data_IF_193279991505
#
_entry.id   IF_193279991505
#
_cell.length_a   1.000
_cell.length_b   1.000
_cell.length_c   1.000
_cell.angle_alpha   90.00
_cell.angle_beta   90.00
_cell.angle_gamma   90.00
#
_symmetry.space_group_name_H-M   'P 1'
#
loop_
_entity.id
_entity.type
_entity.pdbx_description
1 polymer ?
#
# COMPACT_ATOMS: atom_id res chain seq x y z
N UNK A 1 -3.37 32.04 -43.95
CA UNK A 1 -2.10 32.04 -43.82
C UNK A 1 -1.98 31.72 -42.24
N UNK A 2 -2.20 33.51 -41.68
CA UNK A 2 -1.97 33.58 -40.39
C UNK A 2 -2.80 32.98 -39.35
N UNK A 3 -3.63 32.44 -39.80
CA UNK A 3 -5.09 31.95 -39.29
C UNK A 3 -4.63 29.99 -38.18
N UNK A 4 -4.45 29.28 -39.87
CA UNK A 4 -3.37 28.17 -39.77
C UNK A 4 -2.58 28.00 -38.44
N UNK A 5 -1.46 28.59 -38.90
CA UNK A 5 0.26 28.94 -37.76
C UNK A 5 -0.72 29.02 -36.86
N UNK A 6 -1.59 29.81 -36.06
CA UNK A 6 -2.23 30.08 -34.82
C UNK A 6 -2.83 29.01 -34.18
N UNK A 7 -3.33 28.48 -35.11
CA UNK A 7 -4.63 27.02 -34.67
C UNK A 7 -2.97 26.23 -33.96
N UNK A 8 -2.08 26.01 -35.20
CA UNK A 8 -0.95 25.07 -35.02
C UNK A 8 -0.21 25.31 -33.58
N UNK A 9 0.26 26.79 -33.31
CA UNK A 9 0.32 26.72 -31.77
C UNK A 9 -0.05 26.50 -31.09
N UNK A 10 -1.61 26.97 -31.06
CA UNK A 10 -2.72 26.88 -30.51
C UNK A 10 -3.14 25.54 -29.92
N UNK A 11 -2.78 24.54 -30.75
CA UNK A 11 -2.63 23.05 -30.77
C UNK A 11 -1.67 22.39 -29.81
N UNK A 12 0.04 22.86 -30.36
CA UNK A 12 0.82 22.53 -29.62
C UNK A 12 0.97 23.13 -28.03
N UNK A 13 0.80 24.86 -28.03
CA UNK A 13 0.30 24.71 -26.37
C UNK A 13 -0.90 24.05 -25.76
N UNK A 14 -1.86 23.30 -26.45
CA UNK A 14 -2.61 22.98 -25.60
C UNK A 14 -1.94 21.05 -25.52
N UNK A 15 -1.12 20.39 -26.34
CA UNK A 15 -0.12 19.42 -26.58
C UNK A 15 1.12 20.33 -25.74
N UNK A 16 1.46 21.20 -24.69
CA UNK A 16 2.34 21.13 -23.62
C UNK A 16 2.11 19.77 -22.94
N UNK A 17 3.52 19.11 -23.28
CA UNK A 17 3.48 18.29 -22.22
C UNK A 17 3.50 18.29 -20.90
N UNK A 18 2.58 17.74 -20.08
CA UNK A 18 2.16 18.03 -18.77
C UNK A 18 3.37 17.22 -18.25
N UNK A 19 3.64 18.23 -17.72
CA UNK A 19 5.36 18.32 -17.20
C UNK A 19 4.76 16.84 -15.58
N UNK A 20 5.39 15.98 -15.69
CA UNK A 20 4.66 14.54 -14.75
C UNK A 20 5.49 15.05 -13.38
N UNK A 21 4.32 15.44 -12.49
CA UNK A 21 4.60 15.67 -11.22
C UNK A 21 5.91 14.60 -10.58
N UNK A 22 6.75 15.16 -9.28
CA UNK A 22 7.23 14.50 -8.98
C UNK A 22 6.65 13.81 -7.80
N UNK A 23 6.73 12.06 -7.57
CA UNK A 23 6.37 11.52 -6.87
C UNK A 23 7.11 10.74 -5.63
N UNK A 24 7.02 10.45 -4.47
CA UNK A 24 7.69 9.81 -3.75
C UNK A 24 6.66 8.52 -3.79
N UNK A 25 7.50 7.40 -3.84
CA UNK A 25 7.03 6.19 -3.38
C UNK A 25 7.89 5.42 -2.64
N UNK A 26 6.45 4.90 -1.32
CA UNK A 26 7.22 4.05 -0.30
C UNK A 26 6.46 2.95 -0.37
N UNK A 27 7.46 1.77 -0.71
CA UNK A 27 6.56 0.23 -0.95
C UNK A 27 6.53 -0.19 0.15
N UNK A 28 6.14 -1.19 -0.26
CA UNK A 28 6.85 -2.90 0.56
C UNK A 28 7.24 -3.72 -0.64
N UNK A 29 8.40 -4.21 0.33
CA UNK A 29 9.07 -5.16 -0.74
C UNK A 29 8.08 -7.02 -0.99
N UNK A 30 8.93 -7.28 -2.07
CA UNK A 30 8.41 -8.73 -2.32
C UNK A 30 7.64 -8.25 -2.88
N UNK A 31 6.59 -9.45 -2.80
CA UNK A 31 5.07 -9.20 -4.24
C UNK A 31 3.99 -8.17 -4.15
N UNK A 32 4.01 -7.32 -2.89
CA UNK A 32 3.78 -5.81 -2.70
C UNK A 32 4.66 -5.19 -3.99
N UNK A 33 5.76 -4.61 -3.95
CA UNK A 33 6.28 -3.81 -4.65
C UNK A 33 6.51 -4.67 -6.57
N UNK A 34 6.65 -6.08 -6.46
CA UNK A 34 6.02 -6.77 -7.59
C UNK A 34 4.69 -6.01 -8.06
N UNK A 35 4.29 -6.13 -7.46
CA UNK A 35 2.43 -5.36 -8.40
C UNK A 35 2.57 -3.47 -8.35
N UNK A 36 3.44 -3.49 -7.52
CA UNK A 36 3.49 -1.68 -7.58
C UNK A 36 4.73 -1.59 -8.56
N UNK A 37 5.76 -1.87 -9.02
CA UNK A 37 7.09 -1.29 -10.16
C UNK A 37 6.34 -1.56 -11.07
N UNK A 38 5.22 -1.93 -12.16
CA UNK A 38 4.84 -1.47 -13.48
C UNK A 38 3.99 -0.53 -13.25
N UNK A 39 3.66 -0.35 -12.49
CA UNK A 39 2.80 1.51 -12.18
C UNK A 39 3.71 2.65 -11.95
N UNK A 40 4.77 2.03 -11.19
CA UNK A 40 6.10 2.94 -10.49
C UNK A 40 7.04 2.99 -12.30
N UNK A 41 7.11 2.21 -13.14
CA UNK A 41 8.04 2.53 -14.47
C UNK A 41 7.10 3.00 -15.18
N UNK A 42 5.31 3.13 -15.46
CA UNK A 42 4.47 3.58 -16.63
C UNK A 42 4.31 5.00 -16.18
N UNK A 43 4.38 5.93 -14.38
CA UNK A 43 4.21 7.09 -14.46
C UNK A 43 5.63 7.04 -14.70
N UNK A 44 6.76 6.33 -14.88
CA UNK A 44 7.81 7.48 -15.30
C UNK A 44 8.04 7.45 -16.36
N UNK A 45 7.13 6.80 -17.30
CA UNK A 45 7.17 6.73 -18.76
C UNK A 45 6.02 8.14 -19.62
N UNK A 46 5.25 8.10 -18.65
CA UNK A 46 4.33 9.76 -18.38
C UNK A 46 4.71 10.54 -17.85
N UNK A 47 5.91 11.02 -17.62
CA UNK A 47 6.64 12.10 -17.63
C UNK A 47 6.99 12.70 -15.88
N UNK A 48 6.73 11.65 -15.10
CA UNK A 48 6.70 11.63 -13.92
C UNK A 48 8.38 11.71 -13.05
N UNK A 49 8.60 12.32 -11.94
CA UNK A 49 10.13 12.43 -11.31
C UNK A 49 9.28 11.43 -10.25
N UNK A 50 9.96 10.17 -10.42
CA UNK A 50 10.16 9.20 -8.96
C UNK A 50 11.26 9.08 -8.54
N UNK A 51 10.99 9.24 -7.07
CA UNK A 51 11.60 8.83 -6.01
C UNK A 51 11.49 7.36 -4.75
N UNK A 52 11.81 6.27 -5.11
CA UNK A 52 11.70 5.47 -4.06
C UNK A 52 12.63 5.43 -3.01
N UNK A 53 11.83 5.34 -2.00
CA UNK A 53 12.53 5.01 -0.22
C UNK A 53 11.82 3.29 -0.13
N UNK A 54 13.51 2.82 0.39
CA UNK A 54 13.07 1.44 0.86
C UNK A 54 14.59 1.11 1.65
N UNK A 55 14.30 0.10 2.40
CA UNK A 55 15.42 -0.19 3.43
C UNK A 55 16.70 -0.65 2.67
N UNK A 56 17.92 -0.60 2.89
CA UNK A 56 19.12 -0.94 2.52
C UNK A 56 18.97 -2.39 2.44
N UNK A 57 18.66 -3.54 3.06
CA UNK A 57 18.34 -4.65 3.01
C UNK A 57 16.92 -4.71 2.69
N UNK A 58 16.54 -5.12 1.16
CA UNK A 58 15.41 -5.32 0.90
C UNK A 58 16.00 -7.01 -0.16
N UNK A 59 15.07 -7.14 -0.79
CA UNK A 59 14.88 -8.43 -1.48
C UNK A 59 14.17 -8.80 -3.24
N UNK A 60 13.64 -7.57 -3.61
CA UNK A 60 13.78 -7.08 -5.13
C UNK A 60 13.52 -5.73 -5.18
N UNK A 61 13.36 -5.29 -4.18
CA UNK A 61 13.48 -3.32 -4.60
C UNK A 61 15.10 -3.00 -5.18
N UNK A 62 15.22 -3.34 -6.49
CA UNK A 62 16.75 -2.85 -6.88
C UNK A 62 16.90 -1.56 -7.34
N UNK A 63 18.19 -1.37 -7.69
CA UNK A 63 18.52 0.25 -8.66
C UNK A 63 17.57 -0.06 -10.40
N UNK A 64 17.36 1.77 -10.77
CA UNK A 64 16.22 1.20 -12.01
C UNK A 64 16.85 2.43 -13.13
N UNK A 65 16.64 2.74 -13.92
CA UNK A 65 16.51 3.47 -14.65
C UNK A 65 15.26 4.34 -14.70
N UNK A 66 14.61 4.24 -14.05
CA UNK A 66 13.05 4.51 -14.22
C UNK A 66 12.47 5.47 -12.61
N UNK A 67 13.42 5.29 -12.05
CA UNK A 67 13.69 5.86 -11.17
C UNK A 67 14.72 5.86 -9.53
N UNK A 68 14.78 7.42 -9.06
CA UNK A 68 15.80 7.29 -8.21
C UNK A 68 15.87 6.46 -6.70
N UNK A 69 16.82 5.85 -6.32
CA UNK A 69 16.00 5.33 -5.20
C UNK A 69 16.94 5.43 -4.17
N UNK A 70 16.39 6.04 -3.00
CA UNK A 70 16.81 6.63 -1.45
C UNK A 70 16.99 5.06 -0.44
N UNK A 71 17.74 4.79 0.43
CA UNK A 71 17.96 4.12 1.48
C UNK A 71 17.99 3.97 2.56
N UNK A 72 17.58 3.89 3.58
CA UNK A 72 18.16 4.33 5.21
C UNK A 72 18.00 2.40 5.90
N UNK A 73 18.78 2.32 6.55
CA UNK A 73 19.56 1.60 7.57
C UNK A 73 18.87 0.71 8.17
N UNK A 74 18.71 -0.56 8.45
CA UNK A 74 18.18 -1.49 9.22
C UNK A 74 18.20 -2.30 10.34
N UNK A 75 17.69 -2.77 11.18
CA UNK A 75 18.10 -4.04 12.27
C UNK A 75 18.58 -5.43 11.63
N UNK A 76 18.00 -5.59 11.25
CA UNK A 76 17.75 -7.25 10.63
C UNK A 76 19.20 -7.26 9.21
N UNK A 77 18.97 -8.66 9.46
CA UNK A 77 20.29 -9.11 8.65
C UNK A 77 19.35 -9.67 6.83
N UNK A 78 20.62 -9.83 6.14
CA UNK A 78 19.36 -10.14 4.80
C UNK A 78 19.07 -11.90 5.05
N UNK A 79 20.42 -12.75 5.28
CA UNK A 79 19.95 -13.58 5.79
C UNK A 79 18.85 -14.11 6.85
N UNK A 80 18.74 -13.03 7.12
CA UNK A 80 17.34 -13.08 8.29
C UNK A 80 16.08 -13.13 7.32
N UNK A 81 16.10 -12.27 7.23
CA UNK A 81 14.74 -11.68 6.03
C UNK A 81 14.55 -12.76 4.98
N UNK A 82 15.44 -13.40 4.06
CA UNK A 82 15.54 -14.31 3.10
C UNK A 82 15.12 -15.75 4.33
N UNK A 83 15.53 -15.72 4.67
CA UNK A 83 15.36 -17.09 5.57
C UNK A 83 13.42 -17.09 6.33
N UNK A 84 13.07 -15.84 6.79
CA UNK A 84 11.45 -15.73 6.96
C UNK A 84 10.57 -15.94 5.73
N UNK A 85 11.74 -15.33 4.93
CA UNK A 85 10.42 -15.12 3.35
C UNK A 85 10.53 -16.90 3.00
N UNK A 86 11.63 -17.84 2.98
CA UNK A 86 11.80 -19.17 3.10
C UNK A 86 10.30 -19.57 3.83
N UNK A 87 10.36 -19.41 4.69
CA UNK A 87 9.66 -19.75 5.64
C UNK A 87 8.41 -19.54 6.22
N UNK A 88 7.92 -18.08 5.40
CA UNK A 88 6.29 -17.74 5.00
C UNK A 88 5.64 -18.27 3.28
N UNK A 89 6.60 -18.80 2.91
CA UNK A 89 6.13 -19.75 1.71
C UNK A 89 5.98 -21.13 1.93
N UNK A 90 6.99 -21.93 2.61
CA UNK A 90 6.37 -22.98 3.20
C UNK A 90 5.32 -23.47 4.36
N UNK A 91 4.86 -22.13 5.03
CA UNK A 91 4.67 -22.50 5.73
C UNK A 91 3.08 -21.78 5.53
N UNK A 92 2.53 -21.03 4.12
CA UNK A 92 1.47 -21.01 3.64
C UNK A 92 0.77 -22.52 3.05
N UNK A 93 1.52 -23.24 2.61
CA UNK A 93 0.82 -24.28 2.34
C UNK A 93 0.83 -25.46 3.62
N UNK A 94 0.78 -24.96 4.65
CA UNK A 94 1.06 -26.12 6.18
C UNK A 94 -0.09 -25.73 7.01
N UNK A 95 -1.22 -26.39 7.26
CA UNK A 95 -1.25 -26.15 8.67
C UNK A 95 -0.37 -25.50 9.82
N UNK A 96 -0.52 -24.74 10.34
CA UNK A 96 0.00 -23.85 11.37
C UNK A 96 -0.76 -23.93 12.90
N UNK A 97 -0.62 -24.27 13.99
CA UNK A 97 -0.86 -23.91 15.60
C UNK A 97 -1.58 -22.22 15.26
N UNK A 98 -2.45 -21.98 16.09
CA UNK A 98 -3.01 -20.27 16.14
C UNK A 98 -2.18 -19.55 16.70
N UNK A 99 -1.70 -20.05 17.83
CA UNK A 99 -0.55 -19.46 18.43
C UNK A 99 0.79 -19.07 18.20
N UNK A 100 1.17 -20.31 16.95
CA UNK A 100 2.46 -19.80 16.14
C UNK A 100 2.11 -18.63 14.88
N UNK A 101 1.12 -18.51 14.85
CA UNK A 101 0.67 -17.84 13.26
C UNK A 101 0.32 -16.81 14.16
N UNK A 102 -0.02 -16.30 15.40
CA UNK A 102 -0.43 -15.12 16.02
C UNK A 102 1.50 -14.48 16.32
N UNK A 103 2.47 -15.48 16.79
CA UNK A 103 3.58 -15.13 17.19
C UNK A 103 4.43 -14.77 15.80
N UNK A 104 4.31 -15.39 15.13
CA UNK A 104 4.50 -15.13 13.47
C UNK A 104 3.89 -13.32 13.26
N UNK A 105 2.81 -13.14 13.40
CA UNK A 105 2.54 -11.67 12.90
C UNK A 105 3.07 -10.52 13.66
N UNK A 106 2.93 -11.08 15.48
CA UNK A 106 4.01 -10.07 16.06
C UNK A 106 5.37 -10.06 15.72
N UNK A 107 6.12 -10.67 15.55
CA UNK A 107 7.86 -11.08 15.05
C UNK A 107 7.18 -9.95 13.66
N UNK A 108 6.34 -10.16 12.32
CA UNK A 108 6.62 -9.32 11.29
C UNK A 108 6.12 -8.21 11.74
N UNK A 109 5.08 -7.70 12.32
CA UNK A 109 4.58 -6.43 13.05
C UNK A 109 5.90 -5.75 13.41
N UNK A 110 7.08 -5.96 14.74
CA UNK A 110 7.98 -5.84 15.32
C UNK A 110 8.89 -5.53 14.38
N UNK A 111 9.06 -6.05 13.20
CA UNK A 111 10.42 -5.90 11.99
C UNK A 111 9.68 -4.59 11.40
N UNK A 112 8.77 -4.60 11.11
CA UNK A 112 7.94 -3.40 10.32
C UNK A 112 8.28 -2.15 11.01
N UNK A 113 7.56 -2.33 12.27
CA UNK A 113 7.81 -0.76 12.91
C UNK A 113 9.11 -0.51 13.10
N UNK A 114 10.14 -1.26 13.83
CA UNK A 114 11.36 -1.09 13.76
C UNK A 114 12.01 -0.52 12.52
N UNK A 115 11.79 -0.89 11.25
CA UNK A 115 12.47 -0.62 10.44
C UNK A 115 11.55 1.02 9.86
N UNK A 116 10.33 1.32 10.50
CA UNK A 116 9.68 2.42 10.16
C UNK A 116 10.44 3.55 11.18
N UNK A 117 10.58 3.28 12.24
CA UNK A 117 11.45 3.74 13.54
C UNK A 117 12.87 4.71 12.70
N UNK A 118 13.48 3.88 11.95
CA UNK A 118 14.82 3.62 11.55
C UNK A 118 14.89 5.12 10.15
N UNK A 119 13.50 4.54 9.41
CA UNK A 119 13.31 5.51 8.27
C UNK A 119 12.92 7.11 8.78
N UNK A 120 11.76 6.96 9.74
CA UNK A 120 11.63 8.33 10.59
C UNK A 120 12.58 9.04 11.46
N UNK A 121 13.81 8.01 11.45
CA UNK A 121 14.72 8.46 12.37
C UNK A 121 15.96 9.19 11.72
N UNK A 122 15.83 8.62 10.29
CA UNK A 122 16.97 9.26 9.51
C UNK A 122 16.52 10.74 8.68
N UNK A 123 17.18 11.51 9.62
CA UNK A 123 17.34 13.35 9.60
C UNK A 123 18.14 13.70 8.15
N UNK A 124 19.15 12.67 7.29
CA UNK A 124 19.40 13.27 6.53
C UNK A 124 18.10 12.91 5.15
N UNK A 125 18.01 11.68 5.29
CA UNK A 125 17.03 11.16 4.28
C UNK A 125 15.44 11.80 4.95
N UNK A 126 14.91 12.29 5.67
CA UNK A 126 14.08 13.11 6.13
C UNK A 126 14.07 14.40 5.13
N UNK A 127 15.26 15.43 5.43
CA UNK A 127 15.89 16.60 4.77
C UNK A 127 15.32 16.53 3.88
N UNK A 128 15.85 15.86 3.12
CA UNK A 128 16.06 15.65 1.57
C UNK A 128 14.46 15.78 1.19
N UNK A 129 13.96 14.70 1.74
CA UNK A 129 12.45 14.12 1.15
C UNK A 129 11.65 16.03 1.69
N UNK A 130 11.73 16.68 2.58
CA UNK A 130 11.66 17.78 2.81
C UNK A 130 12.01 18.83 1.40
N UNK A 131 12.98 19.04 1.01
CA UNK A 131 13.69 19.54 0.30
C UNK A 131 13.07 19.29 -1.07
N UNK A 132 12.45 17.77 -1.52
CA UNK A 132 12.91 17.83 -2.67
C UNK A 132 11.08 17.88 -3.56
N UNK A 133 10.13 18.50 -2.76
CA UNK A 133 9.20 19.13 -3.04
C UNK A 133 8.20 18.71 -4.17
N UNK A 134 7.93 16.81 -2.95
CA UNK A 134 7.15 15.89 -4.37
C UNK A 134 5.67 16.49 -3.93
N UNK A 135 4.44 15.86 -5.42
CA UNK A 135 3.29 16.52 -5.37
C UNK A 135 2.93 15.53 -4.87
N UNK A 136 3.05 14.37 -4.48
CA UNK A 136 1.81 12.98 -4.06
C UNK A 136 2.75 12.39 -3.26
N UNK A 137 2.17 11.23 -2.56
CA UNK A 137 2.94 10.04 -1.90
C UNK A 137 2.18 8.62 -2.37
N UNK A 138 2.97 7.91 -3.52
CA UNK A 138 2.41 6.73 -3.51
C UNK A 138 2.66 5.58 -2.90
N UNK A 139 1.71 4.76 -2.10
CA UNK A 139 2.36 3.50 -1.06
C UNK A 139 1.47 2.21 -1.40
N UNK A 140 1.93 1.35 -0.71
CA UNK A 140 1.17 0.24 -0.39
C UNK A 140 0.88 0.82 1.49
N UNK A 141 -0.28 0.83 1.62
CA UNK A 141 -0.52 1.13 3.20
C UNK A 141 -0.56 0.33 4.24
N UNK A 142 -0.29 -1.14 3.94
CA UNK A 142 -0.33 -1.81 4.69
C UNK A 142 0.79 -1.88 6.13
N UNK A 143 1.62 -1.08 5.94
CA UNK A 143 2.66 -0.64 6.84
C UNK A 143 2.30 1.09 6.75
N UNK A 144 2.23 1.90 7.83
CA UNK A 144 1.37 2.81 7.62
C UNK A 144 2.68 4.14 7.42
N UNK A 145 3.98 3.59 7.51
CA UNK A 145 5.44 4.74 7.35
C UNK A 145 4.85 5.38 6.16
N UNK A 146 5.00 5.19 5.42
CA UNK A 146 4.23 5.84 4.21
C UNK A 146 3.98 6.79 4.41
N UNK A 147 2.55 6.83 4.88
CA UNK A 147 1.34 7.36 4.95
C UNK A 147 2.03 8.92 6.67
N UNK A 148 2.82 8.19 7.35
CA UNK A 148 3.41 9.43 8.56
C UNK A 148 4.24 10.03 7.88
N UNK A 149 4.92 9.64 7.17
CA UNK A 149 5.67 10.93 5.89
C UNK A 149 5.05 11.68 4.91
N UNK A 150 3.63 11.50 4.59
CA UNK A 150 3.31 11.82 3.82
C UNK A 150 2.37 13.15 4.69
N UNK A 151 1.82 12.83 6.18
CA UNK A 151 1.21 14.00 7.00
C UNK A 151 2.04 14.96 7.26
N UNK A 152 3.51 14.76 7.67
CA UNK A 152 4.53 15.67 7.93
C UNK A 152 4.77 16.49 6.73
N UNK A 153 4.86 15.71 5.31
CA UNK A 153 5.12 16.44 4.52
C UNK A 153 4.13 17.12 3.31
N UNK A 154 2.98 16.96 4.27
CA UNK A 154 1.87 17.52 4.16
C UNK A 154 1.48 17.28 1.94
N UNK A 155 1.58 16.11 2.25
CA UNK A 155 1.47 15.65 0.83
C UNK A 155 -0.24 14.57 0.40
N UNK A 156 -0.57 14.79 -0.46
CA UNK A 156 -1.92 13.77 -0.90
C UNK A 156 -1.21 12.76 -1.14
N UNK A 157 -1.54 11.61 -0.35
CA UNK A 157 -1.99 9.76 -0.62
C UNK A 157 -2.54 9.27 -1.20
N UNK A 158 -1.51 8.41 -2.43
CA UNK A 158 -2.46 7.41 -2.92
C UNK A 158 -2.12 6.25 -2.60
N UNK A 159 -3.23 5.16 -2.56
CA UNK A 159 -2.77 3.99 -1.91
C UNK A 159 -2.97 2.62 -2.94
N UNK A 160 -1.89 2.16 -3.18
CA UNK A 160 -2.29 0.38 -3.74
C UNK A 160 -2.20 -0.44 -3.18
N UNK A 161 -3.28 -0.99 -2.90
CA UNK A 161 -3.57 -1.80 -2.05
C UNK A 161 -4.87 -3.24 -2.27
N UNK A 162 -4.41 -4.69 -2.22
CA UNK A 162 -5.78 -5.56 -2.79
C UNK A 162 -6.53 -5.42 -1.39
N UNK A 163 -6.39 -5.05 -0.02
CA UNK A 163 -7.10 -5.17 1.20
C UNK A 163 -6.07 -4.59 2.37
N UNK A 164 -7.28 -4.22 3.41
CA UNK A 164 -6.07 -4.37 4.96
C UNK A 164 -6.73 -5.11 5.63
N UNK A 165 -6.25 -5.72 6.50
CA UNK A 165 -6.75 -6.47 7.72
C UNK A 165 -7.73 -5.79 8.47
N UNK A 166 -8.35 -6.50 8.89
CA UNK A 166 -9.72 -6.23 10.03
C UNK A 166 -10.69 -5.29 8.81
N UNK A 167 -10.18 -5.05 7.65
CA UNK A 167 -11.42 -4.55 6.56
C UNK A 167 -10.83 -2.86 6.94
N UNK A 168 -9.84 -2.53 7.38
CA UNK A 168 -9.31 -1.40 7.47
C UNK A 168 -9.39 0.04 6.65
N UNK A 169 -9.30 -0.81 5.27
CA UNK A 169 -9.02 0.13 4.28
C UNK A 169 -10.76 0.73 4.46
N UNK A 170 -11.79 -0.64 4.37
CA UNK A 170 -12.96 0.15 4.35
C UNK A 170 -13.58 1.20 6.00
N UNK A 171 -13.06 1.13 6.63
CA UNK A 171 -13.13 1.61 7.78
C UNK A 171 -12.95 3.09 8.07
N UNK A 172 -11.02 2.95 7.43
CA UNK A 172 -10.68 4.26 6.83
C UNK A 172 -11.54 5.27 5.97
N UNK A 173 -12.43 4.61 4.73
CA UNK A 173 -13.04 5.44 3.77
C UNK A 173 -14.54 5.35 4.13
N UNK A 174 -15.10 5.00 5.53
CA UNK A 174 -16.20 4.97 5.89
C UNK A 174 -16.92 4.18 4.77
N UNK A 175 -16.19 3.68 4.45
CA UNK A 175 -17.42 2.61 3.59
C UNK A 175 -18.12 1.68 4.01
N UNK A 176 -19.56 1.30 3.81
CA UNK A 176 -19.95 0.01 4.32
C UNK A 176 -19.68 -1.53 3.91
N UNK A 177 -19.71 -2.06 5.27
CA UNK A 177 -19.18 -3.81 5.02
C UNK A 177 -19.89 -4.59 6.09
N UNK A 178 -21.16 -4.51 5.42
CA UNK A 178 -22.86 -5.41 6.54
C UNK A 178 -21.99 -6.51 6.38
N UNK A 179 -21.46 -7.32 7.27
CA UNK A 179 -21.18 -8.94 7.78
C UNK A 179 -22.81 -9.67 7.80
N UNK A 180 -23.67 -8.99 7.56
CA UNK A 180 -24.81 -10.21 6.99
C UNK A 180 -24.66 -10.65 5.50
N UNK A 181 -23.78 -9.90 4.60
CA UNK A 181 -24.17 -10.36 3.20
C UNK A 181 -22.82 -10.15 2.86
N UNK A 182 -21.41 -9.64 3.42
CA UNK A 182 -20.60 -9.34 2.74
C UNK A 182 -19.33 -10.67 3.97
N UNK A 183 -18.75 -11.63 3.10
CA UNK A 183 -18.27 -13.01 4.06
C UNK A 183 -16.81 -12.31 4.46
N UNK A 184 -16.59 -12.74 5.89
CA UNK A 184 -15.61 -12.39 6.22
C UNK A 184 -14.07 -13.40 5.82
N UNK A 185 -13.34 -13.02 5.20
CA UNK A 185 -12.13 -13.77 4.24
C UNK A 185 -11.53 -14.88 5.13
N UNK A 186 -12.11 -15.33 6.20
CA UNK A 186 -11.22 -16.51 6.89
C UNK A 186 -12.56 -17.36 7.08
N UNK A 187 -13.60 -17.00 7.18
CA UNK A 187 -14.87 -17.82 7.37
C UNK A 187 -15.50 -18.65 6.16
N UNK A 188 -14.43 -18.97 5.11
CA UNK A 188 -14.84 -19.22 3.78
C UNK A 188 -15.82 -19.55 3.21
N UNK A 189 -16.59 -18.30 3.65
CA UNK A 189 -18.03 -18.26 3.61
C UNK A 189 -18.30 -17.32 2.06
N UNK A 190 -19.85 -17.59 1.26
CA UNK A 190 -19.60 -16.82 0.37
C UNK A 190 -21.00 -15.54 0.79
N UNK A 191 -21.35 -15.30 0.14
CA UNK A 191 -22.55 -13.64 -0.14
C UNK A 191 -23.86 -14.69 -0.10
N UNK A 192 -23.97 -15.97 0.06
CA UNK A 192 -25.35 -16.77 0.15
C UNK A 192 -24.70 -18.01 1.80
N UNK A 193 -25.28 -17.03 3.07
CA UNK A 193 -24.81 -17.57 4.12
C UNK A 193 -26.26 -18.12 4.60
N UNK A 194 -26.18 -19.05 5.43
CA UNK A 194 -27.91 -19.56 6.27
C UNK A 194 -27.67 -18.56 7.38
N UNK A 195 -28.68 -18.54 7.91
CA UNK A 195 -28.61 -17.71 9.56
C UNK A 195 -27.34 -17.94 10.41
N UNK A 196 -27.18 -19.27 10.79
CA UNK A 196 -26.50 -19.83 11.66
C UNK A 196 -24.80 -19.12 10.91
N UNK A 197 -24.69 -19.32 9.47
CA UNK A 197 -23.36 -18.93 9.46
C UNK A 197 -23.46 -16.78 8.87
N UNK A 198 -24.63 -16.40 8.55
CA UNK A 198 -24.00 -15.16 9.44
C UNK A 198 -23.96 -14.90 10.49
N UNK A 199 -24.28 -15.52 11.83
CA UNK A 199 -23.74 -15.17 13.25
C UNK A 199 -22.60 -15.33 13.18
N UNK A 200 -22.06 -16.57 12.61
CA UNK A 200 -20.66 -17.30 12.62
C UNK A 200 -19.78 -15.43 12.05
N UNK A 201 -20.22 -15.12 10.78
CA UNK A 201 -20.02 -13.75 10.30
C UNK A 201 -19.81 -12.90 10.79
N UNK A 202 -20.73 -12.71 11.71
CA UNK A 202 -20.56 -11.62 12.61
C UNK A 202 -19.54 -11.58 14.01
N UNK A 203 -19.93 -12.88 14.60
CA UNK A 203 -18.68 -12.95 15.26
C UNK A 203 -16.90 -12.88 15.07
N UNK A 204 -16.80 -13.38 13.44
CA UNK A 204 -15.83 -13.38 13.19
C UNK A 204 -15.44 -11.85 13.06
N UNK A 205 -16.19 -11.32 11.83
CA UNK A 205 -16.05 -9.25 12.02
C UNK A 205 -16.09 -8.90 13.37
N UNK A 206 -16.42 -9.39 14.51
CA UNK A 206 -16.42 -8.41 16.19
C UNK A 206 -14.65 -9.06 16.35
N UNK A 207 -14.27 -10.31 16.14
CA UNK A 207 -12.85 -10.50 16.31
C UNK A 207 -12.05 -9.90 16.07
N UNK A 208 -11.91 -9.06 14.76
CA UNK A 208 -11.05 -8.70 13.70
C UNK A 208 -10.88 -7.41 14.35
N UNK A 209 -11.55 -6.82 14.90
CA UNK A 209 -11.25 -5.68 15.85
C UNK A 209 -9.93 -5.47 16.44
N UNK A 210 -9.86 -6.04 17.61
CA UNK A 210 -9.11 -7.28 18.77
C UNK A 210 -7.55 -7.13 17.58
N UNK A 211 -7.79 -8.29 16.84
CA UNK A 211 -6.52 -8.58 16.29
C UNK A 211 -6.10 -7.28 15.11
N UNK A 212 -5.81 -6.04 14.94
CA UNK A 212 -6.06 -4.98 14.49
C UNK A 212 -5.48 -4.04 15.39
N UNK A 213 -6.04 -4.01 16.71
CA UNK A 213 -5.56 -3.13 17.35
C UNK A 213 -3.79 -3.72 17.89
N UNK A 214 -3.96 -4.70 17.91
CA UNK A 214 -2.02 -5.10 18.04
C UNK A 214 -1.38 -5.15 16.69
N UNK A 215 -2.03 -4.90 15.54
CA UNK A 215 -1.32 -4.48 14.62
C UNK A 215 -0.19 -3.15 14.33
N UNK A 216 -1.92 -2.56 14.96
CA UNK A 216 -1.47 -1.16 14.24
C UNK A 216 -1.27 -0.18 15.41
N UNK A 217 -1.62 -0.28 17.01
CA UNK A 217 -1.84 0.57 17.84
C UNK A 217 -0.10 0.58 18.20
N UNK A 218 0.97 0.14 17.86
CA UNK A 218 2.42 -0.24 18.11
C UNK A 218 2.90 1.33 17.60
N UNK A 219 2.14 1.63 16.28
CA UNK A 219 2.99 2.91 15.48
C UNK A 219 2.17 4.42 16.32
N UNK A 220 0.67 3.61 16.92
CA UNK A 220 0.47 5.40 17.99
C UNK A 220 1.56 5.95 18.44
N UNK A 221 2.66 5.32 19.37
CA UNK A 221 3.85 6.33 20.11
C UNK A 221 4.77 6.94 18.81
N UNK A 222 5.06 6.12 17.84
CA UNK A 222 6.01 6.34 16.77
C UNK A 222 4.97 8.01 15.92
N UNK A 223 3.72 7.84 15.55
CA UNK A 223 3.18 8.94 15.10
C UNK A 223 3.06 10.24 16.13
N UNK A 224 2.93 9.82 17.27
CA UNK A 224 3.15 11.17 18.55
C UNK A 224 4.46 11.89 18.44
N UNK A 225 5.67 10.71 18.24
CA UNK A 225 6.68 11.19 18.59
C UNK A 225 6.97 11.65 17.22
N UNK A 226 6.84 11.53 16.00
CA UNK A 226 7.16 11.91 15.05
C UNK A 226 5.96 13.51 14.51
N UNK A 227 5.08 13.62 14.33
CA UNK A 227 4.75 14.44 13.96
C UNK A 227 3.89 15.43 14.82
N UNK A 228 3.98 15.03 16.56
CA UNK A 228 4.02 16.14 17.45
C UNK A 228 2.44 16.48 17.60
N UNK A 229 1.50 15.14 17.41
CA UNK A 229 0.34 15.34 17.52
C UNK A 229 -0.55 13.41 18.10
N UNK A 230 -1.13 13.88 18.61
CA UNK A 230 -1.76 12.33 18.79
C UNK A 230 -2.50 12.05 17.57
N UNK A 231 -2.24 10.95 17.06
CA UNK A 231 -2.80 10.73 16.00
C UNK A 231 -3.42 8.62 15.57
N UNK A 232 -4.56 8.46 15.02
CA UNK A 232 -4.18 6.45 15.08
C UNK A 232 -3.83 6.50 13.68
N UNK A 233 -3.62 5.28 13.21
CA UNK A 233 -3.15 4.90 11.54
C UNK A 233 -4.41 4.53 11.22
N UNK A 234 -5.79 4.73 12.14
CA UNK A 234 -7.18 4.73 11.37
C UNK A 234 -7.21 5.97 10.54
N UNK A 235 -6.89 6.98 11.74
CA UNK A 235 -7.22 8.51 11.15
C UNK A 235 -6.06 8.83 10.23
N UNK A 236 -5.27 8.59 10.35
CA UNK A 236 -3.89 8.93 9.13
C UNK A 236 -4.56 8.35 7.75
N UNK A 237 -5.05 6.92 7.99
CA UNK A 237 -5.49 6.13 6.62
C UNK A 237 -6.63 7.02 6.01
N UNK A 238 -7.52 7.53 7.06
CA UNK A 238 -8.93 8.55 6.45
C UNK A 238 -8.74 9.56 5.38
N UNK A 239 -7.31 10.05 5.54
CA UNK A 239 -6.95 11.16 4.57
C UNK A 239 -6.60 11.19 3.00
N UNK A 240 -6.35 9.37 2.89
CA UNK A 240 -6.01 9.40 1.74
C UNK A 240 -6.70 9.91 0.41
N UNK A 241 -6.11 10.50 -0.64
CA UNK A 241 -7.10 11.43 -1.67
C UNK A 241 -7.58 10.17 -2.88
N UNK A 242 -6.88 9.08 -2.67
CA UNK A 242 -6.89 8.09 -3.66
C UNK A 242 -6.53 6.36 -2.97
N UNK A 243 -7.86 5.55 -3.31
CA UNK A 243 -7.44 3.99 -2.88
C UNK A 243 -7.43 3.73 -4.35
N UNK A 244 -6.70 2.97 -4.79
CA UNK A 244 -5.96 2.32 -6.02
C UNK A 244 -6.07 0.50 -5.78
N UNK A 245 -7.48 0.13 -5.96
CA UNK A 245 -7.63 -0.72 -5.33
C UNK A 245 -7.02 -2.18 -6.38
N UNK A 246 -6.03 -3.32 -5.92
CA UNK A 246 -5.83 -4.68 -6.40
C UNK A 246 -6.79 -5.32 -6.88
N UNK A 247 -7.56 -5.30 -7.39
CA UNK A 247 -8.98 -5.88 -7.67
C UNK A 247 -9.83 -5.71 -8.70
N UNK A 248 -10.68 -6.46 -8.97
CA UNK A 248 -11.66 -6.24 -10.29
C UNK A 248 -12.98 -6.69 -9.66
N UNK A 249 -14.06 -6.10 -9.60
CA UNK A 249 -15.79 -6.11 -9.34
C UNK A 249 -16.01 -7.82 -9.43
N UNK A 250 -15.72 -8.03 -10.79
CA UNK A 250 -16.35 -9.41 -11.39
C UNK A 250 -15.54 -10.43 -10.05
N UNK A 251 -14.80 -10.51 -9.27
CA UNK A 251 -13.91 -11.52 -8.49
C UNK A 251 -14.36 -10.87 -6.83
N UNK A 252 -15.17 -9.88 -6.50
CA UNK A 252 -15.62 -9.20 -5.36
C UNK A 252 -16.77 -9.19 -5.16
N UNK A 253 -17.66 -9.85 -4.08
CA UNK A 253 -18.89 -9.62 -3.03
C UNK A 253 -19.54 -8.83 -3.23
N UNK A 254 -20.68 -8.20 -3.84
CA UNK A 254 -21.37 -6.78 -4.22
C UNK A 254 -21.20 -6.32 -2.93
N UNK A 255 -20.70 -5.00 -2.64
CA UNK A 255 -20.48 -3.80 -1.88
C UNK A 255 -20.39 -2.38 -2.34
N UNK A 256 -21.03 -1.63 -1.80
CA UNK A 256 -20.52 -0.11 -1.88
C UNK A 256 -19.56 -0.04 -2.34
N UNK A 257 -19.04 1.05 -3.20
CA UNK A 257 -17.39 1.73 -3.26
C UNK A 257 -17.47 2.77 -3.29
N UNK A 258 -16.57 3.79 -2.38
CA UNK A 258 -16.20 5.64 -2.15
C UNK A 258 -15.81 5.91 -3.57
N UNK A 259 -16.19 7.25 -3.34
CA UNK A 259 -15.88 7.86 -4.82
C UNK A 259 -14.52 7.87 -5.00
N UNK A 260 -13.69 8.09 -3.89
CA UNK A 260 -12.02 7.80 -3.86
C UNK A 260 -11.41 6.36 -3.89
N UNK A 261 -12.16 5.75 -4.30
CA UNK A 261 -11.92 4.18 -4.67
C UNK A 261 -11.57 3.77 -6.02
N UNK A 262 -10.86 3.21 -6.77
CA UNK A 262 -10.71 2.97 -8.18
C UNK A 262 -10.26 1.58 -8.20
N UNK A 263 -10.68 0.64 -8.91
CA UNK A 263 -10.65 -0.72 -8.86
C UNK A 263 -9.66 -0.75 -10.26
N UNK A 264 -8.36 -1.65 -9.64
CA UNK A 264 -7.52 -1.31 -10.66
C UNK A 264 -7.38 -3.34 -11.82
N UNK A 265 -7.66 -4.44 -11.17
CA UNK A 265 -7.85 -5.11 -11.76
C UNK A 265 -6.84 -5.38 -12.62
N UNK A 266 -6.04 -6.49 -12.49
CA UNK A 266 -5.08 -6.76 -13.98
C UNK A 266 -4.30 -5.74 -14.22
N UNK A 267 -3.71 -4.90 -13.30
CA UNK A 267 -2.32 -4.32 -13.56
C UNK A 267 -1.06 -4.95 -14.17
N UNK A 268 -1.45 -5.86 -13.14
CA UNK A 268 -0.16 -7.15 -13.40
C UNK A 268 -0.54 -8.31 -14.61
N UNK A 269 -1.35 -8.09 -15.16
CA UNK A 269 -1.22 -8.59 -16.69
C UNK A 269 -0.41 -8.22 -17.62
N UNK A 270 0.42 -9.26 -17.97
CA UNK A 270 1.40 -9.03 -19.39
C UNK A 270 0.58 -8.75 -21.01
N UNK A 271 0.67 -9.21 -21.70
CA UNK A 271 0.27 -9.47 -23.13
C UNK A 271 0.77 -11.02 -23.21
N UNK A 272 0.06 -11.88 -23.45
CA UNK A 272 0.15 -13.50 -23.42
C UNK A 272 1.19 -13.61 -23.90
N UNK A 273 2.09 -14.59 -24.13
CA UNK A 273 3.14 -15.03 -25.24
C UNK A 273 2.02 -15.73 -26.16
N UNK A 274 1.88 -16.27 -27.35
CA UNK A 274 1.52 -17.71 -27.90
C UNK A 274 2.29 -18.80 -27.59
N UNK A 275 1.11 -19.71 -27.12
CA UNK A 275 1.47 -20.60 -26.41
C UNK A 275 2.33 -21.88 -27.84
N UNK A 276 3.82 -22.11 -27.21
CA UNK A 276 4.41 -23.34 -28.59
C UNK A 276 3.82 -24.37 -28.17
N UNK A 277 3.03 -24.64 -29.39
CA UNK A 277 2.67 -25.45 -29.53
C UNK A 277 3.01 -27.02 -29.24
#
# INVERSE_FOLDING_TARGET
FHSLASWVVFFLLLCTFSDGGKLLVVPIDGSHWLSMRPVVERLREKGHEIVVVAPEINLRIDSSVHYTLKTYSVSYTREYVEAEFKKMGYRSFTPQPFLKKLSRMANITTMFLDSCRRFLSNKELIKYLEASKFSAVLMDPFFPCGQIVAEHLSLPSVYLVRGLPCSLDLRATLCPNPPSYIPRFFTRYTDRMTFPQRVGNFMASLSSSLACSLLYSPYDPLIKEFLGREATVLELLSHASLWLMKYDFVFEYPRPLMPNMVLVGGISCTQGKALSQ
#
